data_IF_867800389107
#
_entry.id   IF_867800389107
#
_cell.length_a   1.000
_cell.length_b   1.000
_cell.length_c   1.000
_cell.angle_alpha   90.00
_cell.angle_beta   90.00
_cell.angle_gamma   90.00
#
_symmetry.space_group_name_H-M   'P 1'
#
loop_
_entity.id
_entity.type
_entity.pdbx_description
1 polymer ?
#
# COMPACT_ATOMS: atom_id res chain seq x y z
N UNK A 1 21.84 2.82 -16.49
CA UNK A 1 22.10 2.08 -15.03
C UNK A 1 21.16 0.68 -15.23
N UNK A 2 21.63 -0.06 -14.36
CA UNK A 2 20.35 -1.33 -14.03
C UNK A 2 19.97 -1.08 -12.75
N UNK A 3 18.75 -1.54 -12.39
CA UNK A 3 18.38 -1.87 -10.96
C UNK A 3 17.39 -3.06 -10.76
N UNK A 4 17.95 -3.65 -9.71
CA UNK A 4 17.45 -5.20 -9.53
C UNK A 4 16.31 -5.21 -8.55
N UNK A 5 15.27 -5.87 -8.88
CA UNK A 5 13.88 -6.21 -8.14
C UNK A 5 14.29 -7.22 -7.28
N UNK A 6 14.80 -7.17 -5.96
CA UNK A 6 15.33 -7.79 -5.03
C UNK A 6 13.93 -8.59 -4.53
N UNK A 7 12.97 -8.25 -4.32
CA UNK A 7 11.00 -9.09 -4.18
C UNK A 7 11.20 -10.47 -4.72
N UNK A 8 11.67 -10.10 -6.08
CA UNK A 8 11.39 -11.05 -7.35
C UNK A 8 12.38 -11.58 -7.26
N UNK A 9 13.70 -11.27 -7.29
CA UNK A 9 14.86 -12.08 -7.02
C UNK A 9 14.84 -13.35 -6.18
N UNK A 10 14.22 -12.71 -5.11
CA UNK A 10 13.95 -13.51 -3.34
C UNK A 10 12.83 -15.08 -3.23
N UNK A 11 11.90 -14.16 -4.49
CA UNK A 11 10.77 -14.98 -4.38
C UNK A 11 10.97 -16.01 -5.72
N UNK A 12 11.97 -16.01 -6.62
CA UNK A 12 12.53 -16.94 -7.46
C UNK A 12 13.72 -17.52 -6.54
N UNK A 13 14.21 -17.42 -5.53
CA UNK A 13 15.18 -18.39 -5.22
C UNK A 13 14.64 -19.36 -4.02
N UNK A 14 13.49 -18.71 -3.77
CA UNK A 14 12.43 -19.40 -2.72
C UNK A 14 10.98 -20.39 -2.95
N UNK A 15 11.47 -20.83 -4.30
CA UNK A 15 10.11 -21.03 -5.51
C UNK A 15 9.03 -20.39 -5.15
N UNK A 16 8.62 -19.49 -4.41
CA UNK A 16 7.87 -19.08 -3.73
C UNK A 16 6.49 -18.29 -5.18
N UNK A 17 5.39 -18.77 -5.13
CA UNK A 17 4.46 -18.56 -6.11
C UNK A 17 3.77 -16.79 -6.24
N UNK A 18 3.98 -16.18 -5.04
CA UNK A 18 3.97 -14.52 -4.98
C UNK A 18 4.76 -13.87 -4.00
N UNK A 19 5.43 -12.81 -4.53
CA UNK A 19 5.92 -11.36 -3.86
C UNK A 19 5.50 -11.56 -2.65
N UNK A 20 4.56 -11.54 -2.20
CA UNK A 20 3.83 -11.63 -0.78
C UNK A 20 4.20 -12.56 -0.04
N UNK A 21 4.60 -13.96 -0.09
CA UNK A 21 5.06 -14.53 0.21
C UNK A 21 6.66 -14.40 1.13
N UNK A 22 7.33 -13.80 0.48
CA UNK A 22 8.68 -13.48 0.80
C UNK A 22 8.63 -11.77 1.30
N UNK A 23 7.70 -11.40 1.63
CA UNK A 23 7.30 -9.84 1.90
C UNK A 23 6.77 -10.00 3.32
N UNK A 24 7.37 -9.44 5.08
CA UNK A 24 6.88 -9.90 5.81
C UNK A 24 5.83 -9.55 6.29
N UNK A 25 5.29 -7.86 5.77
CA UNK A 25 3.71 -7.13 6.03
C UNK A 25 3.58 -6.91 4.72
N UNK A 26 2.54 -8.03 3.55
CA UNK A 26 2.65 -7.57 2.19
C UNK A 26 1.31 -6.19 2.25
N UNK A 27 1.04 -5.83 0.97
CA UNK A 27 -0.25 -4.59 1.22
C UNK A 27 -1.38 -6.09 -0.02
N UNK A 28 -2.61 -5.90 -0.07
CA UNK A 28 -3.52 -6.54 -0.97
C UNK A 28 -3.01 -5.75 -2.15
N UNK A 29 -3.78 -6.76 -3.32
CA UNK A 29 -3.66 -5.37 -4.29
C UNK A 29 -4.87 -4.38 -4.69
N UNK A 30 -5.05 -3.77 -3.77
CA UNK A 30 -5.90 -2.87 -3.42
C UNK A 30 -5.08 -1.95 -2.49
N UNK A 31 -3.78 -2.12 -2.12
CA UNK A 31 -2.69 -1.46 -1.89
C UNK A 31 -2.98 -0.66 -0.34
N UNK A 32 -3.94 -1.81 0.02
CA UNK A 32 -4.06 -2.03 2.09
C UNK A 32 -4.06 -3.03 2.58
N UNK A 33 -3.00 -2.45 4.02
CA UNK A 33 -2.50 -3.61 4.99
C UNK A 33 -3.40 -4.23 6.25
N UNK A 34 -3.91 -5.47 6.21
CA UNK A 34 -5.29 -6.21 6.87
C UNK A 34 -4.95 -5.84 8.24
N UNK A 35 -3.21 -6.18 8.62
CA UNK A 35 -2.57 -6.20 9.84
C UNK A 35 -2.82 -4.75 10.49
N UNK A 36 -2.77 -3.34 9.96
CA UNK A 36 -2.98 -2.13 10.79
C UNK A 36 -3.97 -1.43 9.53
N UNK A 37 -4.93 -1.77 9.38
CA UNK A 37 -6.19 -1.14 8.52
C UNK A 37 -5.73 0.07 7.76
N UNK A 38 -4.74 0.09 7.41
CA UNK A 38 -3.91 1.26 6.58
C UNK A 38 -4.25 1.05 5.11
N UNK A 39 -4.94 1.99 4.28
CA UNK A 39 -4.52 3.47 4.59
C UNK A 39 -6.04 3.79 5.24
N UNK A 40 -5.51 4.34 6.72
CA UNK A 40 -6.78 4.86 7.26
C UNK A 40 -6.93 6.46 7.34
N UNK A 41 -8.12 6.75 7.48
CA UNK A 41 -8.29 8.20 7.32
C UNK A 41 -7.55 8.99 8.90
N UNK A 42 -7.31 10.47 8.61
CA UNK A 42 -6.54 11.18 9.62
C UNK A 42 -7.47 12.67 9.71
N UNK A 43 -7.29 13.29 10.93
CA UNK A 43 -8.46 14.24 11.94
C UNK A 43 -8.40 15.44 11.18
N UNK A 44 -9.30 16.03 11.02
CA UNK A 44 -9.53 17.39 10.64
C UNK A 44 -8.22 18.49 10.77
N UNK A 45 -7.90 18.48 12.12
CA UNK A 45 -7.16 18.68 12.82
C UNK A 45 -5.39 19.00 12.31
N UNK A 46 -4.94 17.57 11.58
CA UNK A 46 -3.90 17.60 11.04
C UNK A 46 -3.97 17.95 9.66
N UNK A 47 -4.70 17.81 8.72
CA UNK A 47 -5.06 17.87 7.71
C UNK A 47 -4.97 19.93 7.55
N UNK A 48 -5.43 20.81 8.40
CA UNK A 48 -5.31 21.78 8.86
C UNK A 48 -4.46 22.55 8.90
N UNK A 49 -3.53 21.76 9.77
CA UNK A 49 -2.03 21.89 9.95
C UNK A 49 -0.96 21.90 8.76
N UNK A 50 -1.51 21.04 7.75
CA UNK A 50 -0.65 20.52 6.75
C UNK A 50 -0.80 21.58 5.17
N UNK A 51 -1.88 22.66 5.90
CA UNK A 51 -3.38 23.17 4.89
C UNK A 51 -3.41 22.46 3.59
N UNK A 52 -3.90 21.10 3.83
CA UNK A 52 -4.20 20.44 2.74
C UNK A 52 -5.94 19.94 3.02
N UNK A 53 -6.56 20.24 1.73
CA UNK A 53 -7.94 19.53 1.92
C UNK A 53 -8.27 18.50 1.03
N UNK A 54 -9.18 17.62 1.57
CA UNK A 54 -9.18 16.43 0.61
C UNK A 54 -10.26 17.38 -0.01
N UNK A 55 -10.27 16.51 -1.63
CA UNK A 55 -11.63 17.06 -2.47
C UNK A 55 -12.46 15.41 -2.75
N UNK A 56 -14.12 16.28 -2.10
CA UNK A 56 -14.82 14.61 -2.68
C UNK A 56 -14.82 14.53 -4.01
N UNK A 57 -13.80 13.25 -4.57
CA UNK A 57 -14.39 12.58 -5.50
C UNK A 57 -15.90 12.12 -5.71
N UNK A 58 -16.65 12.50 -6.44
CA UNK A 58 -17.99 12.35 -6.86
C UNK A 58 -17.74 10.47 -6.48
N UNK A 59 -18.37 9.71 -5.76
CA UNK A 59 -18.91 8.12 -5.68
C UNK A 59 -19.44 8.08 -7.06
N UNK A 60 -18.96 7.36 -8.39
CA UNK A 60 -19.92 6.97 -8.66
C UNK A 60 -21.00 5.58 -8.29
N UNK A 61 -21.64 6.29 -7.34
CA UNK A 61 -22.92 5.08 -7.16
C UNK A 61 -23.20 3.98 -8.30
N UNK A 62 -22.52 3.05 -8.06
CA UNK A 62 -23.25 1.66 -8.54
C UNK A 62 -24.38 0.82 -8.17
#
# INVERSE_FOLDING_TARGET
GLAFGLDRIVTMMTGAESIRDVIAFPKTQRAQCLLTQAPSEVDEKQLKELHIRLRATEAKVV
#
